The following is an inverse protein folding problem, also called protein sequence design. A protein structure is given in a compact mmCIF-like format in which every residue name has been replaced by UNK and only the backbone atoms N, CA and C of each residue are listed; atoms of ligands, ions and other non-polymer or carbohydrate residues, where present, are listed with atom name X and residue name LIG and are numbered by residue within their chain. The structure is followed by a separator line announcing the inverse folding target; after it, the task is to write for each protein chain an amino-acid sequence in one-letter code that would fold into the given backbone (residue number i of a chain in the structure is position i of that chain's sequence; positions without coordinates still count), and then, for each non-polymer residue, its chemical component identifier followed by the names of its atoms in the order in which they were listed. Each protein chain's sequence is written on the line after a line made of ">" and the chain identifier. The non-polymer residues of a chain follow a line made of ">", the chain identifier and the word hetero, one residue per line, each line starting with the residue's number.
data_IF_185203957924
#
_entry.id   IF_185203957924
#
_cell.length_a   1.000
_cell.length_b   1.000
_cell.length_c   1.000
_cell.angle_alpha   90.00
_cell.angle_beta   90.00
_cell.angle_gamma   90.00
#
_symmetry.space_group_name_H-M   'P 1'
#
loop_
_entity.id
_entity.type
_entity.pdbx_description
1 polymer ?
#
# COMPACT_ATOMS: atom_id res chain seq x y z
N UNK A 1 -4.73 14.97 -5.62
CA UNK A 1 -4.85 13.48 -6.43
C UNK A 1 -3.33 12.95 -7.27
N UNK A 2 -2.18 14.02 -6.61
CA UNK A 2 -0.72 14.18 -6.97
C UNK A 2 -0.25 12.85 -7.27
N UNK A 3 -0.39 11.88 -6.29
CA UNK A 3 0.32 10.70 -5.97
C UNK A 3 0.05 9.58 -7.35
N UNK A 4 -1.87 9.47 -7.37
CA UNK A 4 -2.11 8.62 -8.36
C UNK A 4 -1.73 9.80 -10.16
N UNK A 5 -1.20 10.12 -10.20
CA UNK A 5 -0.68 10.64 -11.62
C UNK A 5 0.05 10.10 -12.71
N UNK A 6 0.72 9.27 -12.06
CA UNK A 6 1.91 8.67 -13.24
C UNK A 6 0.68 7.23 -13.65
N UNK A 7 -0.29 6.89 -12.73
CA UNK A 7 -1.15 5.61 -13.44
C UNK A 7 -2.11 6.22 -13.69
N UNK A 8 -2.54 7.60 -14.06
CA UNK A 8 -3.60 7.43 -15.13
C UNK A 8 -3.88 6.73 -15.98
N UNK A 9 -5.25 6.26 -16.80
CA UNK A 9 -5.29 5.76 -18.14
C UNK A 9 -5.11 4.62 -17.48
N UNK A 10 -4.35 3.78 -16.89
CA UNK A 10 -3.61 2.75 -16.85
C UNK A 10 -4.67 1.52 -16.26
N UNK A 11 -5.73 1.92 -16.33
CA UNK A 11 -7.03 0.66 -15.52
C UNK A 11 -6.30 -0.38 -14.39
N UNK A 12 -5.57 0.59 -13.61
CA UNK A 12 -5.01 -0.06 -11.98
C UNK A 12 -5.79 0.28 -11.27
N UNK A 13 -5.74 -0.33 -10.13
CA UNK A 13 -6.45 -0.76 -8.69
C UNK A 13 -5.55 0.48 -8.08
N UNK A 14 -6.50 1.49 -6.94
CA UNK A 14 -5.53 1.79 -6.07
C UNK A 14 -6.37 1.08 -4.71
N UNK A 15 -5.82 0.39 -3.77
CA UNK A 15 -6.62 0.03 -2.02
C UNK A 15 -6.13 1.62 -1.55
N UNK A 16 -6.95 1.97 -0.75
CA UNK A 16 -6.78 3.27 0.12
C UNK A 16 -7.49 2.78 1.59
N UNK A 17 -6.53 3.56 2.65
CA UNK A 17 -7.22 3.18 3.86
C UNK A 17 -8.30 4.60 4.27
N UNK A 18 -8.98 4.82 5.34
CA UNK A 18 -10.38 5.20 5.55
C UNK A 18 -9.47 6.82 5.37
N UNK A 19 -7.92 6.96 5.69
CA UNK A 19 -8.00 8.44 5.73
C UNK A 19 -7.94 9.45 4.37
N UNK A 20 -7.55 8.14 3.23
CA UNK A 20 -7.58 8.45 1.68
C UNK A 20 -9.38 8.53 1.25
N UNK A 21 -10.21 8.40 1.40
CA UNK A 21 -11.47 7.63 1.09
C UNK A 21 -12.19 9.06 1.23
N UNK A 22 -13.08 9.00 0.30
CA UNK A 22 -13.99 9.79 0.01
C UNK A 22 -15.03 9.25 -1.20
N UNK A 23 -16.48 9.64 -1.19
CA UNK A 23 -17.16 9.47 -2.75
C UNK A 23 -16.53 9.76 -3.94
N UNK A 24 -16.65 11.52 -3.52
CA UNK A 24 -15.87 12.46 -4.14
C UNK A 24 -14.71 12.08 -5.03
N UNK A 25 -13.87 11.45 -4.10
CA UNK A 25 -12.68 11.14 -4.64
C UNK A 25 -12.68 9.56 -5.95
N UNK A 26 -13.45 9.00 -5.64
CA UNK A 26 -13.87 7.59 -6.59
C UNK A 26 -14.33 8.19 -7.14
N UNK A 27 -15.02 9.29 -7.03
CA UNK A 27 -15.62 9.69 -8.60
C UNK A 27 -14.34 9.92 -9.37
N UNK A 28 -13.66 11.22 -9.22
CA UNK A 28 -12.69 11.83 -9.75
C UNK A 28 -11.64 10.77 -10.11
N UNK A 29 -10.91 9.56 -9.56
CA UNK A 29 -10.20 8.49 -10.07
C UNK A 29 -10.99 7.49 -10.99
N UNK A 30 -12.37 7.71 -10.88
CA UNK A 30 -12.95 6.78 -11.68
C UNK A 30 -13.05 7.24 -13.44
N UNK A 31 -13.12 8.90 -13.47
CA UNK A 31 -12.77 9.52 -14.75
C UNK A 31 -11.67 9.45 -15.05
N UNK A 32 -10.36 9.32 -14.35
CA UNK A 32 -8.99 8.83 -14.93
C UNK A 32 -8.82 7.19 -14.83
N UNK A 33 -9.63 6.83 -15.43
CA UNK A 33 -9.17 5.16 -15.44
C UNK A 33 -8.58 4.82 -14.67
N UNK A 34 -8.98 4.56 -13.47
CA UNK A 34 -8.91 4.18 -12.15
C UNK A 34 -9.79 3.52 -11.39
N UNK A 35 -9.57 2.16 -10.85
CA UNK A 35 -10.22 1.52 -9.86
C UNK A 35 -10.38 2.06 -8.76
N UNK A 36 -10.65 2.28 -7.11
CA UNK A 36 -10.32 2.81 -6.17
C UNK A 36 -11.49 1.47 -5.31
N UNK A 37 -10.90 1.07 -4.10
CA UNK A 37 -10.84 0.11 -3.02
C UNK A 37 -10.74 0.64 -1.90
N UNK A 38 -11.63 0.70 -1.09
CA UNK A 38 -11.35 1.49 0.45
C UNK A 38 -12.06 1.11 1.45
N UNK A 39 -10.82 1.37 2.72
CA UNK A 39 -12.23 1.47 4.27
C UNK A 39 -12.95 2.68 4.15
N UNK A 40 -14.13 2.87 4.25
CA UNK A 40 -15.15 3.90 4.27
C UNK A 40 -15.28 3.91 6.21
N UNK A 41 -14.45 5.13 6.64
CA UNK A 41 -15.29 4.90 8.10
C UNK A 41 -16.21 5.91 8.38
N UNK A 42 -16.54 7.05 6.93
CA UNK A 42 -17.72 8.20 7.17
C UNK A 42 -19.05 7.84 8.11
N UNK A 43 -19.46 7.51 9.13
CA UNK A 43 -20.54 6.67 9.55
C UNK A 43 -21.86 7.84 9.50
N UNK A 44 -21.46 9.10 8.92
CA UNK A 44 -22.42 10.35 8.58
C UNK A 44 -22.92 9.78 7.40
N UNK A 45 -22.81 9.70 6.49
CA UNK A 45 -22.68 9.30 5.27
C UNK A 45 -23.17 8.38 4.90
N UNK A 46 -23.46 7.13 5.60
CA UNK A 46 -23.48 5.45 5.59
C UNK A 46 -24.92 5.40 5.73
N UNK A 47 -25.78 4.79 5.31
CA UNK A 47 -27.38 4.55 5.37
C UNK A 47 -27.59 4.11 6.68
N UNK A 48 -28.79 4.16 7.55
CA UNK A 48 -28.43 3.02 8.95
C UNK A 48 -28.78 2.31 8.72
N UNK A 49 -28.84 1.54 7.57
CA UNK A 49 -28.91 -0.25 7.23
C UNK A 49 -27.54 -0.90 7.19
N UNK A 50 -26.48 -0.46 7.13
CA UNK A 50 -25.07 -0.52 6.95
C UNK A 50 -24.49 -0.67 8.41
N UNK A 51 -25.54 -0.26 9.67
CA UNK A 51 -24.62 0.06 11.38
C UNK A 51 -25.02 -1.13 11.32
N UNK A 52 -23.75 -1.25 12.81
CA UNK A 52 -23.44 -2.36 13.17
C UNK A 52 -24.36 -3.45 13.98
N UNK A 53 -26.09 -3.08 13.74
CA UNK A 53 -27.07 -3.83 14.56
C UNK A 53 -27.31 -5.02 13.54
N UNK A 54 -26.84 -5.44 12.37
CA UNK A 54 -26.89 -6.28 11.83
C UNK A 54 -26.35 -7.39 11.67
N UNK A 55 -26.58 -8.60 11.54
CA UNK A 55 -26.25 -10.26 11.34
C UNK A 55 -25.36 -10.40 10.63
N UNK A 56 -25.72 -9.53 9.20
CA UNK A 56 -25.52 -10.12 8.09
C UNK A 56 -24.84 -9.13 6.70
N UNK A 57 -23.66 -9.15 6.18
CA UNK A 57 -23.29 -8.14 5.30
C UNK A 57 -24.59 -7.92 4.34
N UNK A 58 -24.33 -6.47 3.72
CA UNK A 58 -25.61 -5.57 3.57
C UNK A 58 -24.56 -4.69 2.34
N UNK A 59 -25.27 -5.38 1.12
CA UNK A 59 -24.56 -4.34 -0.03
C UNK A 59 -25.34 -3.35 -0.55
N UNK A 60 -24.91 -2.45 -1.20
CA UNK A 60 -25.91 -1.40 -1.95
C UNK A 60 -24.82 -1.15 -2.93
N UNK A 61 -25.41 -1.40 -4.33
CA UNK A 61 -24.94 -0.68 -5.52
C UNK A 61 -25.77 0.42 -5.78
N UNK A 62 -24.75 1.52 -5.70
CA UNK A 62 -25.18 3.26 -6.27
C UNK A 62 -24.24 3.42 -7.26
N UNK A 63 -25.03 3.60 -8.93
CA UNK A 63 -24.48 4.42 -9.39
C UNK A 63 -23.12 4.24 -10.14
N UNK A 64 -22.71 2.80 -10.08
CA UNK A 64 -21.51 2.16 -10.57
C UNK A 64 -20.12 1.87 -8.98
N UNK A 65 -21.02 2.28 -8.06
CA UNK A 65 -19.64 1.38 -6.69
C UNK A 65 -20.53 0.89 -5.86
N UNK A 66 -19.67 0.26 -5.57
CA UNK A 66 -20.61 -1.14 -4.52
C UNK A 66 -19.64 -0.79 -3.03
N UNK A 67 -21.08 -0.48 -2.17
CA UNK A 67 -20.71 -0.18 -0.75
C UNK A 67 -21.01 -1.40 0.18
N UNK A 68 -19.97 -2.01 0.65
CA UNK A 68 -20.29 -3.09 1.30
C UNK A 68 -20.00 -3.23 3.02
N UNK A 69 -20.99 -3.15 3.52
CA UNK A 69 -20.86 -3.35 5.41
C UNK A 69 -20.63 -4.69 5.45
N UNK A 70 -20.03 -4.79 6.34
CA UNK A 70 -19.35 -6.01 7.03
C UNK A 70 -19.12 -6.57 8.51
N UNK A 71 -20.20 -7.06 9.20
CA UNK A 71 -19.38 -6.98 10.55
C UNK A 71 -18.80 -8.31 11.30
N UNK A 72 -17.08 -8.08 11.43
CA UNK A 72 -17.11 -9.46 12.07
C UNK A 72 -16.70 -9.70 13.42
N UNK A 73 -17.53 -9.00 14.10
CA UNK A 73 -17.43 -9.14 15.30
C UNK A 73 -18.74 -8.63 15.86
N UNK A 74 -19.48 -8.80 16.91
CA UNK A 74 -20.24 -8.03 17.41
C UNK A 74 -20.09 -6.34 17.55
N UNK A 75 -21.06 -5.84 17.63
CA UNK A 75 -20.97 -4.24 17.46
C UNK A 75 -19.50 -3.42 16.89
N UNK A 76 -18.93 -4.26 15.91
CA UNK A 76 -17.93 -3.53 15.19
C UNK A 76 -18.50 -3.78 13.70
N UNK A 77 -18.71 -2.83 12.85
CA UNK A 77 -18.99 -2.93 11.80
C UNK A 77 -17.96 -2.17 10.76
N UNK A 78 -17.34 -3.04 9.67
CA UNK A 78 -16.64 -2.30 8.46
C UNK A 78 -17.41 -2.18 7.46
N UNK A 79 -16.99 -1.32 7.13
CA UNK A 79 -18.15 -0.52 5.52
C UNK A 79 -17.19 -0.46 4.81
N UNK A 80 -16.54 -0.65 3.32
CA UNK A 80 -15.76 -0.84 2.29
C UNK A 80 -16.71 0.05 0.89
N UNK A 81 -15.88 0.81 -0.12
CA UNK A 81 -16.46 1.02 -1.37
C UNK A 81 -15.21 0.49 -1.95
N UNK A 82 -15.95 0.11 -3.28
CA UNK A 82 -15.26 -0.36 -4.47
C UNK A 82 -15.81 -0.09 -5.69
N UNK A 83 -15.34 1.00 -6.79
CA UNK A 83 -15.25 1.12 -7.64
C UNK A 83 -15.42 -0.15 -9.12
N UNK A 84 -14.55 -0.98 -8.68
CA UNK A 84 -14.70 -2.30 -9.48
C UNK A 84 -15.64 -3.44 -9.47
N UNK A 85 -15.81 -3.89 -8.22
CA UNK A 85 -16.97 -4.85 -7.93
C UNK A 85 -18.15 -4.44 -7.78
N UNK A 86 -19.01 -5.22 -8.91
CA UNK A 86 -20.59 -5.07 -9.06
C UNK A 86 -21.41 -5.41 -9.16
N UNK A 87 -21.14 -6.84 -8.69
CA UNK A 87 -21.64 -8.23 -8.70
C UNK A 87 -21.77 -9.00 -6.60
N UNK A 88 -22.39 -9.18 -6.36
CA UNK A 88 -22.63 -9.69 -4.84
C UNK A 88 -21.68 -11.43 -4.66
N UNK A 89 -20.28 -11.42 -4.42
CA UNK A 89 -19.99 -12.05 -4.54
C UNK A 89 -19.20 -12.91 -3.37
N UNK A 90 -19.06 -14.21 -3.27
CA UNK A 90 -19.21 -14.84 -1.41
C UNK A 90 -17.59 -15.63 -1.62
N UNK A 91 -16.64 -15.88 -1.42
CA UNK A 91 -15.57 -16.22 -1.13
C UNK A 91 -16.04 -17.61 -0.59
N UNK A 92 -16.19 -18.96 -1.19
CA UNK A 92 -16.43 -20.19 -0.56
C UNK A 92 -16.26 -20.65 0.48
N UNK A 93 -14.63 -20.56 0.87
CA UNK A 93 -14.14 -20.61 1.60
C UNK A 93 -14.01 -19.99 2.97
N UNK A 94 -13.67 -18.71 2.54
CA UNK A 94 -13.51 -17.84 3.86
C UNK A 94 -14.68 -17.28 4.60
N UNK A 95 -16.00 -17.68 3.37
CA UNK A 95 -17.26 -16.77 3.84
C UNK A 95 -17.27 -15.77 4.06
N UNK A 96 -16.73 -14.67 3.56
CA UNK A 96 -16.51 -13.27 3.09
C UNK A 96 -16.79 -12.62 1.59
N UNK A 97 -17.31 -11.75 1.93
CA UNK A 97 -17.53 -10.59 1.08
C UNK A 97 -16.34 -10.87 -0.08
N UNK A 98 -16.28 -11.28 -1.47
CA UNK A 98 -14.86 -11.02 -1.80
C UNK A 98 -14.71 -9.30 -1.94
N UNK A 99 -14.88 -8.44 -1.87
CA UNK A 99 -14.80 -7.16 -1.28
C UNK A 99 -13.62 -7.02 -0.62
N UNK A 100 -14.16 -7.77 0.18
CA UNK A 100 -13.28 -7.61 1.63
C UNK A 100 -11.96 -8.28 1.72
N UNK A 101 -12.15 -9.90 1.39
CA UNK A 101 -10.70 -10.62 0.94
C UNK A 101 -9.95 -9.81 -0.04
N UNK A 102 -10.43 -9.22 -0.52
CA UNK A 102 -9.52 -8.58 -2.13
C UNK A 102 -8.96 -7.10 -1.52
N UNK A 103 -9.61 -6.76 -0.57
CA UNK A 103 -8.96 -5.51 0.27
C UNK A 103 -7.96 -6.17 1.17
N UNK A 104 -8.36 -6.97 2.01
CA UNK A 104 -7.12 -7.94 3.16
C UNK A 104 -6.09 -7.98 2.74
N UNK A 105 -6.14 -8.34 0.89
CA UNK A 105 -4.97 -9.02 0.03
C UNK A 105 -4.10 -7.66 -0.72
N UNK A 106 -4.44 -6.55 -0.44
CA UNK A 106 -3.96 -5.52 -1.11
C UNK A 106 -3.19 -4.69 -0.21
N UNK A 107 -4.46 -4.23 0.85
CA UNK A 107 -4.41 -2.81 1.98
C UNK A 107 -2.37 -2.97 2.57
N UNK A 108 -1.87 -4.52 2.52
CA UNK A 108 -0.61 -4.47 2.93
C UNK A 108 1.00 -4.02 2.17
N UNK A 109 0.45 -3.49 1.12
CA UNK A 109 1.52 -2.55 0.09
C UNK A 109 2.12 -1.87 0.94
N UNK A 110 2.07 -0.99 1.62
CA UNK A 110 2.48 0.14 1.91
C UNK A 110 3.17 0.03 3.81
N UNK A 111 2.30 -0.94 4.39
CA UNK A 111 2.58 -1.33 5.22
C UNK A 111 4.63 -2.71 5.09
N UNK A 112 4.34 -3.47 4.09
CA UNK A 112 5.18 -4.22 3.94
C UNK A 112 6.49 -3.51 3.44
N UNK A 113 6.22 -2.35 2.59
CA UNK A 113 7.47 -1.69 2.52
C UNK A 113 8.39 -0.67 3.69
N UNK A 114 7.10 -0.63 4.58
CA UNK A 114 8.08 -0.01 6.28
C UNK A 114 8.74 -0.57 6.56
N UNK A 115 8.14 -2.21 6.98
CA UNK A 115 8.16 -2.89 7.47
C UNK A 115 10.11 -3.33 6.91
N UNK A 116 9.91 -3.54 5.91
CA UNK A 116 11.16 -3.69 5.04
C UNK A 116 12.20 -3.16 5.13
N UNK A 117 11.94 -1.63 5.40
CA UNK A 117 12.67 -0.24 5.75
C UNK A 117 13.05 -0.64 7.38
N UNK A 118 12.22 -0.87 8.02
CA UNK A 118 12.73 -0.95 9.40
C UNK A 118 13.28 -2.18 9.93
N UNK A 119 13.51 -3.24 9.12
CA UNK A 119 14.33 -4.42 9.32
C UNK A 119 16.05 -4.34 9.01
N UNK A 120 16.36 -3.10 8.43
CA UNK A 120 17.22 -2.88 7.70
C UNK A 120 17.45 -1.10 7.69
N UNK A 121 17.45 -0.47 8.40
CA UNK A 121 17.42 0.72 8.49
C UNK A 121 18.89 1.34 8.84
N UNK A 122 19.00 2.61 7.81
CA UNK A 122 20.18 3.26 8.45
C UNK A 122 19.92 4.11 8.81
N UNK A 123 18.57 4.73 9.61
CA UNK A 123 18.11 5.64 10.41
C UNK A 123 19.65 5.83 11.89
N UNK A 124 19.85 7.33 12.16
CA UNK A 124 20.87 7.62 13.30
C UNK A 124 20.01 8.44 14.17
N UNK A 125 19.97 8.60 15.28
CA UNK A 125 19.84 9.08 16.32
C UNK A 125 20.22 11.08 15.61
N UNK A 126 19.36 12.24 15.54
CA UNK A 126 20.01 13.35 14.62
C UNK A 126 18.88 14.14 15.35
N UNK A 127 19.76 15.21 16.05
CA UNK A 127 18.80 16.13 15.55
C UNK A 127 18.58 17.40 14.30
N UNK A 128 18.98 16.75 13.81
CA UNK A 128 18.84 17.43 12.20
C UNK A 128 17.67 16.70 11.02
N UNK A 129 16.16 17.78 11.22
CA UNK A 129 15.28 16.67 10.42
C UNK A 129 15.77 16.67 9.09
N UNK A 130 16.62 16.92 7.88
CA UNK A 130 17.04 16.36 6.95
C UNK A 130 17.48 15.37 7.01
N UNK A 131 18.59 15.03 7.82
CA UNK A 131 18.93 13.80 7.99
C UNK A 131 18.46 12.75 8.21
N UNK A 132 16.82 12.88 8.57
CA UNK A 132 16.10 12.07 9.09
C UNK A 132 15.81 11.35 7.29
N UNK A 133 15.41 12.41 6.75
CA UNK A 133 14.72 12.28 5.31
C UNK A 133 15.61 11.70 4.26
N UNK A 134 16.91 12.29 4.74
CA UNK A 134 18.06 11.35 3.79
C UNK A 134 18.50 10.00 3.99
N UNK A 135 18.19 9.79 5.37
CA UNK A 135 18.00 8.32 5.79
C UNK A 135 16.95 7.38 5.08
N UNK A 136 15.49 8.13 5.14
CA UNK A 136 14.53 7.18 4.68
C UNK A 136 14.64 7.30 3.37
N UNK A 137 15.30 8.32 2.43
CA UNK A 137 15.22 8.01 0.99
C UNK A 137 16.48 7.30 0.68
N UNK A 138 17.34 6.71 1.58
CA UNK A 138 18.33 5.84 1.15
C UNK A 138 17.72 4.28 1.84
N UNK A 139 17.10 3.97 2.76
CA UNK A 139 15.94 3.12 2.91
C UNK A 139 15.02 2.73 2.04
N UNK A 140 14.35 3.53 1.92
CA UNK A 140 13.53 3.30 0.57
C UNK A 140 14.17 2.68 -0.94
N UNK A 141 15.15 3.42 -1.33
CA UNK A 141 15.92 3.20 -2.41
C UNK A 141 17.05 2.22 -2.33
N UNK A 142 17.23 1.52 -0.89
CA UNK A 142 17.86 0.36 -1.36
C UNK A 142 16.85 -0.97 -1.17
N UNK A 143 15.82 -0.39 -0.81
CA UNK A 143 14.52 -1.56 -0.90
C UNK A 143 14.30 -1.59 -2.68
N UNK A 144 13.71 -0.57 -3.06
CA UNK A 144 14.05 -0.32 -4.60
C UNK A 144 14.48 -0.90 -5.63
N UNK A 145 15.92 -0.35 -5.11
CA UNK A 145 17.24 -1.42 -6.00
C UNK A 145 17.19 -3.05 -5.67
N UNK A 146 16.59 -3.33 -4.46
CA UNK A 146 16.72 -4.92 -4.43
C UNK A 146 15.06 -5.16 -5.05
N UNK A 147 14.57 -4.62 -5.10
CA UNK A 147 12.83 -5.29 -6.12
C UNK A 147 13.57 -5.68 -7.53
N UNK A 148 14.32 -4.33 -8.07
CA UNK A 148 14.73 -4.38 -9.37
C UNK A 148 15.55 -5.46 -9.82
N UNK A 149 16.78 -5.43 -8.72
CA UNK A 149 17.96 -6.72 -9.16
C UNK A 149 16.60 -7.92 -8.81
N UNK A 150 16.03 -8.49 -8.11
CA UNK A 150 14.99 -9.62 -7.94
C UNK A 150 14.51 -9.91 -9.51
N UNK A 151 14.03 -8.80 -9.92
CA UNK A 151 13.10 -8.31 -11.09
C UNK A 151 13.96 -8.89 -12.42
N UNK A 152 15.12 -8.81 -12.48
CA UNK A 152 16.23 -8.52 -13.90
C UNK A 152 16.45 -10.32 -13.90
N UNK A 153 16.08 -10.97 -13.19
CA UNK A 153 16.41 -12.62 -13.04
C UNK A 153 17.75 -12.65 -12.66
N UNK A 154 18.36 -11.83 -11.83
CA UNK A 154 19.69 -12.61 -10.87
C UNK A 154 19.42 -13.81 -10.35
N UNK A 155 20.34 -14.47 -10.32
CA UNK A 155 20.18 -15.19 -8.45
C UNK A 155 19.46 -14.59 -7.80
N UNK A 156 18.43 -15.60 -6.77
CA UNK A 156 18.14 -14.82 -6.06
C UNK A 156 19.06 -15.18 -4.50
N UNK A 157 18.80 -13.89 -4.62
CA UNK A 157 19.69 -12.75 -3.39
C UNK A 157 19.06 -12.90 -2.18
N UNK A 158 19.57 -12.93 -1.23
CA UNK A 158 18.83 -12.36 0.59
C UNK A 158 19.23 -10.62 0.39
N UNK A 159 18.18 -9.71 1.11
CA UNK A 159 18.47 -8.51 0.93
C UNK A 159 19.01 -7.70 1.72
N UNK A 160 19.84 -8.69 2.79
CA UNK A 160 21.07 -8.44 3.81
C UNK A 160 22.22 -8.81 2.88
N UNK A 161 22.59 -9.63 2.05
CA UNK A 161 23.67 -10.00 1.15
C UNK A 161 23.42 -8.87 0.15
N UNK A 162 22.84 -8.73 -0.17
CA UNK A 162 22.50 -7.50 -1.82
C UNK A 162 23.13 -6.10 -0.97
N UNK A 163 22.39 -5.83 -0.14
CA UNK A 163 22.62 -4.30 1.17
C UNK A 163 24.43 -4.73 1.27
N UNK A 164 24.75 -5.63 1.43
CA UNK A 164 25.96 -6.04 2.19
C UNK A 164 27.26 -5.75 0.65
N UNK A 165 26.48 -6.58 0.24
CA UNK A 165 27.64 -6.24 -1.84
C UNK A 165 27.34 -4.55 -2.23
N UNK A 166 26.15 -3.77 -2.26
CA UNK A 166 25.93 -2.76 -2.54
C UNK A 166 26.99 -1.86 -1.67
N UNK A 167 27.15 -2.18 -0.15
CA UNK A 167 27.89 -1.31 0.93
C UNK A 167 29.40 -0.81 0.70
N UNK A 168 29.53 -2.71 0.12
CA UNK A 168 31.43 -2.67 -0.82
C UNK A 168 31.36 -1.80 -1.89
N UNK A 169 30.47 -2.04 -2.93
CA UNK A 169 30.34 -1.49 -4.11
C UNK A 169 30.36 0.09 -3.86
N UNK A 170 30.29 0.71 -3.42
CA UNK A 170 29.68 1.85 -2.68
C UNK A 170 31.29 2.49 -2.58
N UNK A 171 31.69 1.62 -1.71
CA UNK A 171 32.91 2.05 -0.10
C UNK A 171 34.05 2.08 -0.73
N UNK A 172 34.43 0.39 -1.86
CA UNK A 172 35.73 0.33 -2.49
C UNK A 172 36.57 1.45 -3.30
N UNK A 173 36.28 2.17 -4.38
CA UNK A 173 36.73 2.78 -5.09
C UNK A 173 37.37 4.24 -4.54
N UNK A 174 36.08 4.39 -3.18
CA UNK A 174 37.00 5.93 -1.93
C UNK A 174 37.97 5.11 -1.33
N UNK A 175 37.90 4.21 -1.01
CA UNK A 175 38.92 2.99 -0.51
C UNK A 175 40.09 3.29 -1.00
N UNK A 176 40.42 2.49 -2.26
CA UNK A 176 41.49 2.65 -3.29
C UNK A 176 42.02 3.98 -3.55
N UNK A 177 41.15 5.22 -3.47
CA UNK A 177 41.54 6.86 -4.14
C UNK A 177 42.47 7.04 -3.11
N UNK A 178 42.05 6.84 -1.33
CA UNK A 178 42.34 7.20 -0.33
C UNK A 178 43.56 6.46 -0.15
N UNK A 179 44.11 5.60 -0.23
CA UNK A 179 45.15 4.50 -0.34
C UNK A 179 46.31 5.32 -1.49
N UNK A 180 45.94 5.55 -2.55
CA UNK A 180 46.65 6.49 -3.92
C UNK A 180 47.25 7.91 -3.17
N UNK A 181 46.89 8.59 -2.17
CA UNK A 181 46.78 9.46 -1.88
C UNK A 181 47.94 9.65 -0.48
N UNK A 182 48.29 8.79 -0.75
CA UNK A 182 49.20 8.56 0.49
C UNK A 182 50.67 8.13 0.30
N UNK A 183 51.22 8.19 -1.19
CA UNK A 183 52.43 7.86 -1.65
C UNK A 183 53.01 9.22 -2.28
#
# INVERSE_FOLDING_TARGET
>A
MTLAEPIYGTNRNITGDNWFTSIELINALKEKILHTLAQYVRTREIPPQFLPHRSCPVLSLHRDKTLVSFVPKKDISIALVSSMHHAPATNPETKKPEIIDFYNSTKGGVDALDQKCAAYSVNRRSQRWPTTIFCAVLNISGVNSHVLYTASNHKQMSRYKFLEELGYALVIPHVLERRLVKS
#
